data_IF_526791088898
#
_entry.id   IF_526791088898
#
_cell.length_a   1.000
_cell.length_b   1.000
_cell.length_c   1.000
_cell.angle_alpha   90.00
_cell.angle_beta   90.00
_cell.angle_gamma   90.00
#
_symmetry.space_group_name_H-M   'P 1'
#
loop_
_entity.id
_entity.type
_entity.pdbx_description
1 polymer ?
#
# COMPACT_ATOMS: atom_id res chain seq x y z
N UNK A 1 -12.68 -2.32 -20.71
CA UNK A 1 -11.64 -1.44 -20.50
C UNK A 1 -11.87 -0.68 -18.90
N UNK A 2 -10.38 -0.44 -18.54
CA UNK A 2 -10.40 -0.26 -17.39
C UNK A 2 -10.16 1.54 -16.75
N UNK A 3 -11.17 1.71 -15.76
CA UNK A 3 -10.95 3.36 -15.56
C UNK A 3 -9.71 3.19 -14.58
N UNK A 4 -8.89 4.51 -14.91
CA UNK A 4 -7.91 5.62 -14.23
C UNK A 4 -8.94 6.34 -13.20
N UNK A 5 -7.66 6.14 -12.63
CA UNK A 5 -7.74 7.34 -11.66
C UNK A 5 -7.74 9.11 -12.21
N UNK A 6 -9.00 9.40 -11.99
CA UNK A 6 -8.76 10.77 -11.92
C UNK A 6 -8.30 11.76 -11.03
N UNK A 7 -6.82 12.04 -10.85
CA UNK A 7 -6.33 12.38 -10.03
C UNK A 7 -5.59 13.98 -10.35
N UNK A 8 -5.71 14.83 -9.36
CA UNK A 8 -4.93 16.36 -9.36
C UNK A 8 -3.98 16.61 -8.00
N UNK A 9 -2.78 16.88 -8.08
CA UNK A 9 -2.24 17.13 -7.44
C UNK A 9 -2.50 18.67 -6.63
N UNK A 10 -2.46 19.41 -5.36
CA UNK A 10 -2.81 20.63 -5.05
C UNK A 10 -1.87 20.99 -5.16
N UNK A 11 -1.86 22.60 -4.69
CA UNK A 11 -0.56 23.39 -4.66
C UNK A 11 0.17 22.85 -3.37
N UNK A 12 0.54 22.23 -2.71
CA UNK A 12 1.52 21.58 -1.75
C UNK A 12 1.61 20.57 -1.97
N UNK A 13 1.48 19.74 -3.74
CA UNK A 13 1.74 18.38 -3.99
C UNK A 13 1.13 17.19 -3.31
N UNK A 14 -0.03 17.41 -2.80
CA UNK A 14 -1.11 15.93 -2.27
C UNK A 14 -1.43 15.64 -3.24
N UNK A 15 -1.73 14.67 -3.37
CA UNK A 15 -3.28 13.60 -4.28
C UNK A 15 -4.38 13.75 -3.78
N UNK A 16 -4.94 14.54 -5.07
CA UNK A 16 -6.60 14.59 -4.76
C UNK A 16 -6.99 13.52 -5.56
N UNK A 17 -8.21 12.72 -5.78
CA UNK A 17 -9.36 12.32 -6.28
C UNK A 17 -10.32 13.38 -7.02
N UNK A 18 -9.88 13.77 -7.86
CA UNK A 18 -11.12 14.97 -8.35
C UNK A 18 -12.48 14.17 -8.47
N UNK A 19 -12.61 12.54 -8.83
CA UNK A 19 -13.87 12.28 -8.96
C UNK A 19 -14.68 12.35 -7.07
N UNK A 20 -14.29 12.18 -5.95
CA UNK A 20 -14.73 12.09 -4.82
C UNK A 20 -13.73 13.43 -4.41
N UNK A 21 -13.90 14.39 -4.95
CA UNK A 21 -12.68 15.54 -4.21
C UNK A 21 -12.35 15.22 -2.55
N UNK A 22 -11.59 14.41 -2.80
CA UNK A 22 -10.82 13.90 -1.44
C UNK A 22 -9.59 13.70 -1.44
N UNK A 23 -8.74 14.10 -0.43
CA UNK A 23 -6.97 14.13 -0.51
C UNK A 23 -7.23 12.05 -0.02
N UNK A 24 -5.57 12.08 -0.99
CA UNK A 24 -5.18 10.78 -0.66
C UNK A 24 -4.79 9.92 0.86
N UNK A 25 -4.01 11.46 1.35
CA UNK A 25 -3.41 11.30 2.38
C UNK A 25 -2.82 12.58 2.88
N UNK A 26 -2.68 13.78 4.13
CA UNK A 26 -2.29 14.91 4.51
C UNK A 26 -0.89 14.10 5.03
N UNK A 27 -0.36 15.50 4.05
CA UNK A 27 1.17 15.43 4.07
C UNK A 27 1.67 15.77 5.33
N UNK A 28 1.36 16.51 6.41
CA UNK A 28 1.96 16.20 7.71
C UNK A 28 1.47 14.78 8.66
N UNK A 29 0.18 14.23 7.96
CA UNK A 29 0.13 13.40 9.23
C UNK A 29 -0.54 11.99 8.64
N UNK A 30 -0.32 12.02 7.44
CA UNK A 30 -0.22 10.91 6.29
C UNK A 30 0.30 9.39 7.13
N UNK A 31 1.56 9.20 7.49
CA UNK A 31 2.43 8.17 7.72
C UNK A 31 1.99 8.03 9.06
N UNK A 32 1.86 9.20 10.00
CA UNK A 32 1.09 8.98 11.38
C UNK A 32 -0.52 8.24 11.44
N UNK A 33 -0.87 9.01 10.48
CA UNK A 33 -2.71 8.34 10.20
C UNK A 33 -2.50 7.13 9.90
N UNK A 34 -1.70 6.42 9.05
CA UNK A 34 -1.87 5.40 8.48
C UNK A 34 -1.29 4.07 9.84
N UNK A 35 -0.17 4.99 10.15
CA UNK A 35 -0.09 4.27 11.53
C UNK A 35 -0.51 4.18 12.48
N UNK A 36 -1.42 4.86 13.10
CA UNK A 36 -2.13 5.00 13.98
C UNK A 36 -3.76 4.04 13.73
N UNK A 37 -4.23 4.56 12.54
CA UNK A 37 -5.37 4.14 12.42
C UNK A 37 -5.56 2.63 11.91
N UNK A 38 -4.43 2.45 10.70
CA UNK A 38 -4.62 1.09 10.50
C UNK A 38 -3.73 0.16 11.02
N UNK A 39 -2.63 0.85 11.40
CA UNK A 39 -2.08 -0.32 12.19
C UNK A 39 -1.90 -0.73 13.84
N UNK A 40 -2.31 0.14 14.68
CA UNK A 40 -2.22 0.57 15.91
C UNK A 40 -3.41 -0.23 15.92
N UNK A 41 -4.79 0.20 15.55
CA UNK A 41 -6.14 -0.37 15.52
C UNK A 41 -6.58 -1.81 15.30
N UNK A 42 -5.46 -2.56 14.32
CA UNK A 42 -5.89 -3.87 14.28
C UNK A 42 -4.40 -4.30 15.09
N UNK A 43 -4.13 -3.91 16.16
CA UNK A 43 -3.13 -4.76 17.03
C UNK A 43 -1.63 -5.20 16.28
N UNK A 44 -1.51 -4.45 15.50
CA UNK A 44 -0.30 -4.51 14.68
C UNK A 44 1.16 -3.44 15.25
N UNK A 45 2.17 -3.64 15.49
CA UNK A 45 2.76 -5.10 14.91
C UNK A 45 2.43 -6.60 15.69
N UNK A 46 2.31 -6.01 17.31
CA UNK A 46 2.48 -7.13 18.12
C UNK A 46 1.64 -8.38 17.78
N UNK A 47 0.54 -8.37 16.77
CA UNK A 47 0.20 -9.75 16.36
C UNK A 47 1.11 -10.57 15.25
N UNK A 48 2.30 -9.98 14.93
CA UNK A 48 2.75 -10.08 14.19
C UNK A 48 3.91 -11.32 15.18
N UNK A 49 4.64 -10.06 16.00
CA UNK A 49 5.39 -10.77 16.75
C UNK A 49 4.90 -12.11 17.70
N UNK A 50 3.59 -12.68 17.37
CA UNK A 50 3.44 -13.86 18.17
C UNK A 50 3.20 -15.24 16.91
N UNK A 51 3.50 -14.46 15.61
CA UNK A 51 3.89 -15.99 14.44
C UNK A 51 4.35 -16.77 15.08
N UNK A 52 3.92 -18.19 14.22
CA UNK A 52 4.77 -19.39 14.79
C UNK A 52 5.89 -19.10 13.45
N UNK A 53 7.21 -20.01 13.14
CA UNK A 53 7.44 -20.73 12.17
C UNK A 53 6.92 -20.67 10.77
N UNK A 54 7.09 -19.81 10.10
CA UNK A 54 6.56 -19.99 7.95
C UNK A 54 4.81 -19.66 8.68
N UNK A 55 4.11 -18.95 9.53
CA UNK A 55 3.10 -18.69 9.62
C UNK A 55 2.50 -17.49 8.63
N UNK A 56 2.09 -17.70 7.61
CA UNK A 56 1.15 -16.10 6.87
C UNK A 56 0.45 -15.68 7.99
N UNK A 57 0.61 -14.17 8.22
CA UNK A 57 -0.82 -13.20 8.21
C UNK A 57 -1.22 -12.49 7.19
N UNK A 58 -2.46 -12.43 6.72
CA UNK A 58 -2.77 -12.28 6.18
C UNK A 58 -4.15 -10.75 6.23
N UNK A 59 -3.86 -9.47 5.52
CA UNK A 59 -4.20 -8.00 5.69
C UNK A 59 -5.26 -7.97 4.56
N UNK A 60 -6.54 -7.89 4.99
CA UNK A 60 -7.55 -7.34 3.46
C UNK A 60 -8.00 -5.49 3.80
N UNK A 61 -8.06 -5.34 2.70
CA UNK A 61 -8.30 -3.62 2.85
C UNK A 61 -9.31 -3.20 1.41
N UNK A 62 -10.06 -2.47 1.35
CA UNK A 62 -11.03 -1.99 0.47
C UNK A 62 -10.33 -0.77 -0.01
N UNK A 63 -9.79 -0.68 -1.57
CA UNK A 63 -9.62 1.15 -1.64
C UNK A 63 -7.74 1.10 -1.76
N UNK A 64 -7.07 0.58 -2.28
CA UNK A 64 -5.64 0.33 -2.47
C UNK A 64 -5.05 2.02 -2.35
N UNK A 65 -5.69 3.17 -3.13
CA UNK A 65 -5.95 4.56 -3.21
C UNK A 65 -3.89 4.51 -3.62
N UNK A 66 -3.12 5.21 -2.64
CA UNK A 66 -1.70 5.35 -3.26
C UNK A 66 -0.81 4.30 -2.38
N UNK A 67 -1.05 3.03 -1.77
CA UNK A 67 -0.78 1.94 -1.39
C UNK A 67 -0.06 2.03 0.15
N UNK A 68 0.03 3.42 0.26
CA UNK A 68 0.47 3.78 1.63
C UNK A 68 0.53 2.88 2.66
N UNK A 69 -0.89 2.19 3.01
CA UNK A 69 -0.85 1.11 3.90
C UNK A 69 -0.17 -0.18 3.73
N UNK A 70 -0.47 -0.82 2.45
CA UNK A 70 0.85 -1.67 2.49
C UNK A 70 2.05 -1.47 2.63
N UNK A 71 2.21 0.03 1.97
CA UNK A 71 3.92 0.21 2.33
C UNK A 71 4.29 -0.20 3.21
N UNK A 72 3.69 0.71 4.66
CA UNK A 72 3.69 0.64 5.92
C UNK A 72 3.47 -1.02 6.91
N UNK A 73 2.43 -1.67 6.50
CA UNK A 73 2.45 -3.08 7.10
C UNK A 73 3.65 -3.93 6.55
N UNK A 74 4.15 -3.69 5.12
CA UNK A 74 5.44 -4.31 4.36
C UNK A 74 6.28 -4.11 5.66
N UNK A 75 6.79 -2.49 5.66
CA UNK A 75 7.93 -2.25 6.62
C UNK A 75 8.13 -2.77 7.71
N UNK A 76 6.73 -2.52 7.97
CA UNK A 76 6.80 -3.19 10.12
C UNK A 76 6.73 -4.38 9.79
N UNK A 77 6.14 -4.94 9.33
CA UNK A 77 6.36 -6.28 9.02
C UNK A 77 7.77 -7.36 8.70
N UNK A 78 8.19 -6.64 8.34
CA UNK A 78 10.18 -7.59 8.41
C UNK A 78 10.84 -6.35 9.68
N UNK A 79 10.47 -6.06 10.33
CA UNK A 79 10.75 -5.03 11.33
C UNK A 79 10.60 -5.80 12.55
N UNK A 80 9.07 -6.39 12.56
CA UNK A 80 8.40 -6.61 14.09
C UNK A 80 8.44 -8.46 14.15
N UNK A 81 8.18 -9.00 12.83
CA UNK A 81 7.65 -10.39 12.35
C UNK A 81 8.75 -11.29 12.61
N UNK A 82 8.78 -12.39 13.08
CA UNK A 82 9.39 -13.63 12.56
C UNK A 82 10.70 -13.26 11.28
N UNK A 83 11.65 -13.77 11.46
CA UNK A 83 12.63 -13.81 10.30
C UNK A 83 11.41 -14.62 9.41
N UNK A 84 10.74 -16.28 9.63
CA UNK A 84 10.83 -16.90 8.44
C UNK A 84 8.28 -16.59 8.56
N UNK A 85 8.30 -15.30 9.02
CA UNK A 85 7.29 -15.33 8.72
C UNK A 85 6.26 -14.39 7.50
N UNK A 86 5.14 -14.45 6.93
CA UNK A 86 4.84 -13.71 5.79
C UNK A 86 3.77 -13.14 5.87
N UNK A 87 4.05 -12.23 5.29
CA UNK A 87 3.10 -11.48 5.01
C UNK A 87 1.67 -11.56 3.47
N UNK A 88 1.02 -11.40 4.13
CA UNK A 88 -0.35 -11.41 2.59
C UNK A 88 -1.48 -10.52 2.36
N UNK A 89 -0.85 -9.81 1.46
CA UNK A 89 -1.98 -8.66 1.84
C UNK A 89 -2.67 -8.33 0.46
N UNK A 90 -4.21 -8.15 0.79
CA UNK A 90 -4.93 -8.19 -0.53
C UNK A 90 -5.22 -6.88 -0.62
N UNK A 91 -5.73 -6.07 -1.21
CA UNK A 91 -6.45 -5.56 -1.96
C UNK A 91 -6.89 -4.83 -2.95
N UNK A 92 -8.39 -3.67 -3.31
CA UNK A 92 -8.94 -3.90 -4.19
C UNK A 92 -9.01 -2.32 -5.13
N UNK A 93 -8.54 -2.03 -5.92
CA UNK A 93 -8.55 -0.70 -6.25
C UNK A 93 -9.48 -0.37 -7.97
N UNK A 94 -11.01 0.08 -7.77
CA UNK A 94 -11.17 0.67 -9.10
C UNK A 94 -10.78 1.42 -9.73
N UNK A 95 -9.78 2.35 -9.51
CA UNK A 95 -9.65 3.27 -10.10
C UNK A 95 -7.98 3.56 -9.63
N UNK A 96 -7.04 2.79 -10.97
CA UNK A 96 -5.46 2.50 -10.31
C UNK A 96 -4.74 4.05 -10.64
N UNK A 97 -4.07 4.27 -9.91
CA UNK A 97 -2.85 5.27 -9.99
C UNK A 97 -1.46 4.96 -10.96
N UNK A 98 -1.22 5.52 -11.71
CA UNK A 98 -0.04 5.51 -12.97
C UNK A 98 0.85 5.26 -11.98
N UNK A 99 2.27 5.03 -12.15
CA UNK A 99 3.42 5.04 -11.99
C UNK A 99 3.99 6.36 -11.46
N UNK A 100 3.59 7.25 -12.72
CA UNK A 100 4.04 8.41 -12.40
C UNK A 100 3.31 9.24 -11.20
N UNK A 101 2.32 8.95 -11.05
CA UNK A 101 1.51 9.52 -10.31
C UNK A 101 1.69 8.98 -8.79
N UNK A 102 2.00 7.59 -8.55
CA UNK A 102 2.39 7.05 -7.57
C UNK A 102 4.19 7.82 -7.14
N UNK A 103 5.11 7.68 -7.83
CA UNK A 103 6.43 8.52 -7.84
C UNK A 103 6.11 10.06 -7.34
N UNK A 104 4.64 10.67 -7.38
CA UNK A 104 4.71 12.15 -7.35
C UNK A 104 4.31 11.96 -6.05
N UNK A 105 3.48 11.18 -5.44
CA UNK A 105 2.86 10.67 -4.26
C UNK A 105 3.75 10.62 -3.01
N UNK A 106 4.75 9.75 -3.50
CA UNK A 106 6.07 9.06 -3.22
C UNK A 106 6.77 9.68 -2.30
N UNK A 107 6.99 10.65 -3.69
CA UNK A 107 8.36 12.12 -3.46
C UNK A 107 8.21 13.01 -2.41
N UNK A 108 6.52 12.50 -1.45
CA UNK A 108 6.46 13.21 -0.18
C UNK A 108 6.22 12.85 1.01
N UNK A 109 6.85 11.37 1.05
CA UNK A 109 7.20 10.56 2.02
C UNK A 109 8.35 9.45 1.83
N UNK A 110 9.55 10.37 2.26
CA UNK A 110 10.70 9.63 2.25
C UNK A 110 10.89 8.44 3.48
N UNK A 111 10.09 8.25 4.69
CA UNK A 111 10.52 7.24 5.47
C UNK A 111 10.01 6.22 4.57
N UNK A 112 9.29 5.72 3.75
CA UNK A 112 9.11 4.81 3.03
C UNK A 112 9.84 4.59 1.52
N UNK A 113 10.65 5.72 1.28
CA UNK A 113 11.37 5.47 -0.16
C UNK A 113 12.70 3.93 -0.53
N UNK A 114 13.00 3.69 0.33
CA UNK A 114 13.68 2.49 0.16
C UNK A 114 12.45 1.27 -0.85
N UNK A 115 11.20 0.89 0.00
CA UNK A 115 10.15 0.11 -0.27
C UNK A 115 9.54 0.55 -0.87
N UNK A 116 9.01 1.75 -1.31
CA UNK A 116 8.19 2.14 -2.55
C UNK A 116 9.12 1.98 -3.63
N UNK A 117 10.39 2.31 -4.23
CA UNK A 117 11.24 2.23 -5.01
C UNK A 117 11.27 0.85 -5.50
N UNK A 118 11.37 -0.07 -4.74
CA UNK A 118 10.54 -1.47 -5.08
C UNK A 118 9.61 -2.21 -5.64
N UNK A 119 8.52 -0.65 -4.88
CA UNK A 119 7.08 -1.31 -5.32
C UNK A 119 6.80 -0.60 -6.91
N UNK A 120 7.13 -0.16 -7.02
CA UNK A 120 7.30 0.85 -8.25
C UNK A 120 8.18 0.24 -9.13
N UNK A 121 8.81 -0.48 -9.18
CA UNK A 121 9.68 -1.18 -10.27
C UNK A 121 9.07 -2.92 -10.31
N UNK A 122 7.98 -2.89 -9.68
CA UNK A 122 6.81 -4.03 -10.32
C UNK A 122 5.51 -3.61 -10.16
N UNK A 123 4.93 -2.56 -9.93
CA UNK A 123 4.29 -1.97 -10.36
C UNK A 123 3.09 -2.56 -11.71
N UNK A 124 2.05 -3.19 -11.67
CA UNK A 124 1.15 -4.49 -12.64
C UNK A 124 0.59 -2.46 -13.52
N UNK A 125 0.51 -3.23 -14.91
CA UNK A 125 -0.65 -2.27 -16.03
C UNK A 125 -2.02 -2.03 -15.07
N UNK A 126 -2.74 -0.95 -15.65
CA UNK A 126 -3.90 -0.83 -14.97
C UNK A 126 -4.52 -2.00 -15.84
N UNK A 127 -4.47 -3.14 -16.25
CA UNK A 127 -5.48 -4.24 -16.56
C UNK A 127 -6.24 -4.37 -15.41
N UNK A 128 -7.51 -5.28 -15.65
CA UNK A 128 -8.48 -5.41 -14.43
C UNK A 128 -8.20 -6.91 -14.71
N UNK A 129 -8.58 -7.04 -13.15
CA UNK A 129 -7.95 -8.44 -12.49
C UNK A 129 -7.45 -8.46 -11.08
N UNK A 130 -7.11 -9.79 -10.83
CA UNK A 130 -5.76 -9.86 -9.35
C UNK A 130 -4.30 -9.88 -10.07
N UNK A 131 -3.23 -9.05 -9.87
CA UNK A 131 -2.05 -8.98 -9.86
C UNK A 131 -1.38 -9.18 -9.01
N UNK A 132 -0.72 -10.36 -8.84
CA UNK A 132 0.32 -10.72 -7.53
C UNK A 132 1.62 -10.38 -7.69
N UNK A 133 2.13 -9.63 -6.90
CA UNK A 133 3.14 -9.00 -6.88
C UNK A 133 4.31 -9.85 -5.38
N UNK A 134 5.29 -10.13 -5.06
CA UNK A 134 6.12 -10.57 -4.32
C UNK A 134 7.32 -9.72 -3.91
N UNK A 135 7.86 -9.97 -2.73
CA UNK A 135 8.74 -8.92 -2.47
C UNK A 135 9.30 -9.58 -1.45
N UNK A 136 10.72 -9.26 -0.96
CA UNK A 136 11.33 -9.79 0.69
C UNK A 136 11.70 -10.95 0.71
N UNK A 137 12.24 -11.30 -0.70
CA UNK A 137 12.34 -12.74 -1.26
C UNK A 137 11.12 -14.09 -0.46
N UNK A 138 10.02 -13.36 -1.24
CA UNK A 138 8.46 -13.91 -0.92
C UNK A 138 8.05 -13.78 0.42
N UNK A 139 8.57 -13.11 1.57
CA UNK A 139 7.75 -13.08 2.63
C UNK A 139 6.81 -12.30 2.09
N UNK A 140 6.25 -10.84 1.45
CA UNK A 140 5.75 -9.78 1.59
C UNK A 140 5.09 -10.50 -0.23
N UNK A 141 3.71 -10.77 0.56
CA UNK A 141 2.84 -10.67 -1.43
C UNK A 141 1.65 -10.08 -1.58
N UNK A 142 1.37 -9.13 -2.44
CA UNK A 142 0.64 -8.55 -2.33
C UNK A 142 -0.34 -8.89 -3.51
N UNK A 143 -1.50 -8.91 -3.31
CA UNK A 143 -2.97 -9.40 -4.34
C UNK A 143 -3.49 -8.16 -4.37
N UNK A 144 -3.19 -7.49 -5.85
CA UNK A 144 -3.92 -5.92 -5.93
C UNK A 144 -4.91 -6.78 -7.03
N UNK A 145 -6.06 -6.37 -6.95
CA UNK A 145 -7.61 -6.69 -7.35
C UNK A 145 -7.73 -5.43 -8.17
N UNK A 146 -7.61 -4.91 -9.48
CA UNK A 146 -8.05 -3.98 -10.46
C UNK A 146 -9.52 -4.22 -10.99
N UNK A 147 -10.21 -3.32 -11.08
CA UNK A 147 -11.29 -3.34 -11.34
C UNK A 147 -12.46 -3.06 -10.62
N UNK A 148 -13.60 -3.31 -11.13
CA UNK A 148 -14.96 -3.06 -10.36
C UNK A 148 -15.03 -4.75 -9.68
N UNK A 149 -15.29 -4.76 -8.76
CA UNK A 149 -15.70 -6.18 -8.04
C UNK A 149 -16.69 -6.33 -7.46
#
# INVERSE_FOLDING_TARGET
MNSKASVKFNEYGVPVSTTFDDIYFSIESGIDESQYVFLKHNGLPERWQDLTHQQCFTIAETGFGTGLNFLLAWQQFLEHAPTNGRLHFISFEKFPLTVQQLQQAYALLPEVESISSQFLSHYPSPEAGCHRLTFAEGRVTLDLWIGDV
#
